data_IF_686597859663
#
_entry.id   IF_686597859663
#
_cell.length_a   1.000
_cell.length_b   1.000
_cell.length_c   1.000
_cell.angle_alpha   90.00
_cell.angle_beta   90.00
_cell.angle_gamma   90.00
#
_symmetry.space_group_name_H-M   'P 1'
#
loop_
_entity.id
_entity.type
_entity.pdbx_description
1 polymer ?
#
# COMPACT_ATOMS: atom_id res chain seq x y z
N UNK A 1 30.22 78.98 1.18
CA UNK A 1 29.25 78.35 0.86
C UNK A 1 29.70 76.58 -0.39
N UNK A 2 28.96 75.68 0.59
CA UNK A 2 29.00 74.10 -0.21
C UNK A 2 29.35 73.78 -1.23
N UNK A 3 30.26 73.04 -1.74
CA UNK A 3 29.55 71.66 -1.95
C UNK A 3 30.45 70.48 -1.05
N UNK A 4 30.05 69.43 -0.50
CA UNK A 4 30.65 68.49 -0.23
C UNK A 4 30.31 67.01 -1.01
N UNK A 5 31.07 66.76 -1.45
CA UNK A 5 30.84 65.58 -2.38
C UNK A 5 31.63 64.10 -1.92
N UNK A 6 31.01 63.00 -1.13
CA UNK A 6 31.39 61.99 -0.29
C UNK A 6 31.15 60.83 -1.36
N UNK A 7 32.13 60.18 -2.01
CA UNK A 7 32.49 58.99 -3.07
C UNK A 7 32.36 57.49 -1.96
N UNK A 8 30.39 57.34 -1.90
CA UNK A 8 30.03 55.95 -1.18
C UNK A 8 30.67 54.60 -2.09
N UNK A 9 31.18 54.21 -1.45
CA UNK A 9 31.93 52.65 -2.18
C UNK A 9 30.48 51.84 -2.19
N UNK A 10 29.92 51.51 -3.21
CA UNK A 10 29.01 50.25 -3.01
C UNK A 10 29.07 49.04 -2.74
N UNK A 11 29.39 47.62 -2.21
CA UNK A 11 29.43 47.11 -1.66
C UNK A 11 28.49 46.41 -2.50
N UNK A 12 29.00 45.05 -3.62
CA UNK A 12 27.95 44.64 -4.16
C UNK A 12 27.79 42.96 -3.51
N UNK A 13 26.71 42.97 -2.87
CA UNK A 13 26.83 41.77 -2.67
C UNK A 13 25.78 40.65 -3.00
N UNK A 14 26.57 39.73 -4.21
CA UNK A 14 26.16 38.78 -4.81
C UNK A 14 25.46 37.51 -4.34
N UNK A 15 23.87 38.04 -3.66
CA UNK A 15 22.66 36.71 -3.73
C UNK A 15 23.03 35.94 -4.06
N UNK A 16 23.72 34.70 -3.97
CA UNK A 16 23.39 33.05 -5.10
C UNK A 16 22.15 32.87 -4.71
N UNK A 17 21.12 33.45 -4.67
CA UNK A 17 19.64 32.22 -4.81
C UNK A 17 19.69 31.01 -5.57
N UNK A 18 20.29 30.21 -4.50
CA UNK A 18 20.21 29.02 -5.13
C UNK A 18 18.69 28.69 -5.27
N UNK A 19 18.25 28.18 -6.69
CA UNK A 19 16.38 27.57 -6.90
C UNK A 19 16.63 26.21 -6.61
N UNK A 20 15.55 27.04 -5.16
CA UNK A 20 14.58 25.90 -4.33
C UNK A 20 14.51 24.61 -5.28
N UNK A 21 15.27 23.63 -5.27
CA UNK A 21 14.70 21.98 -5.68
C UNK A 21 12.80 22.19 -5.40
N UNK A 22 12.28 22.89 -6.41
CA UNK A 22 10.78 22.51 -6.56
C UNK A 22 10.75 20.79 -6.13
N UNK A 23 10.08 20.43 -4.85
CA UNK A 23 9.83 19.37 -4.16
C UNK A 23 9.08 18.38 -5.44
N UNK A 24 9.07 17.62 -6.01
CA UNK A 24 8.57 16.73 -6.68
C UNK A 24 7.28 16.45 -6.15
N UNK A 25 6.40 16.85 -6.90
CA UNK A 25 4.86 16.73 -6.53
C UNK A 25 4.23 15.34 -6.77
N UNK A 26 3.97 14.87 -5.62
CA UNK A 26 3.02 13.56 -6.15
C UNK A 26 1.41 13.99 -5.82
N UNK A 27 0.60 13.31 -6.17
CA UNK A 27 -0.96 13.68 -6.21
C UNK A 27 -1.05 12.81 -5.85
N UNK A 28 -2.47 11.99 -5.91
CA UNK A 28 -3.32 11.41 -5.95
C UNK A 28 -4.42 11.41 -6.59
N UNK A 29 -4.57 10.97 -8.09
CA UNK A 29 -5.73 10.97 -8.57
C UNK A 29 -6.98 10.15 -8.42
N UNK A 30 -7.13 8.99 -8.56
CA UNK A 30 -8.01 8.01 -7.95
C UNK A 30 -7.32 6.84 -7.12
N UNK A 31 -7.87 6.63 -6.03
CA UNK A 31 -7.83 5.08 -5.51
C UNK A 31 -9.00 4.23 -5.35
N UNK A 32 -9.01 2.95 -5.11
CA UNK A 32 -10.01 2.22 -5.35
C UNK A 32 -9.55 0.58 -4.49
N UNK A 33 -10.16 0.48 -3.93
CA UNK A 33 -10.30 -1.12 -3.00
C UNK A 33 -11.41 -2.23 -3.90
N UNK A 34 -10.90 -3.02 -4.37
CA UNK A 34 -11.86 -4.43 -4.70
C UNK A 34 -11.33 -5.27 -3.36
N UNK A 35 -12.09 -5.18 -2.39
CA UNK A 35 -12.34 -5.86 -1.27
C UNK A 35 -13.55 -6.73 -1.21
N UNK A 36 -13.67 -7.91 -0.40
CA UNK A 36 -15.00 -9.10 -0.11
C UNK A 36 -15.88 -7.89 0.81
N UNK A 37 -16.90 -8.11 0.58
CA UNK A 37 -17.95 -7.70 1.70
C UNK A 37 -17.35 -8.14 3.50
N UNK A 38 -17.87 -7.09 4.44
CA UNK A 38 -16.72 -6.97 5.63
C UNK A 38 -15.69 -7.10 6.27
N UNK A 39 -15.07 -7.07 4.76
CA UNK A 39 -13.43 -6.59 5.18
C UNK A 39 -13.25 -5.59 5.86
N UNK A 40 -12.67 -5.45 7.03
CA UNK A 40 -11.83 -4.50 7.96
C UNK A 40 -10.67 -3.39 7.03
N UNK A 41 -10.91 -2.07 7.05
CA UNK A 41 -10.16 -1.67 6.41
C UNK A 41 -9.59 0.25 7.27
N UNK A 42 -8.34 0.01 7.24
CA UNK A 42 -8.11 1.15 8.24
C UNK A 42 -6.73 1.86 7.21
N UNK A 43 -7.19 2.95 6.96
CA UNK A 43 -6.55 3.96 6.34
C UNK A 43 -5.92 5.24 7.19
N UNK A 44 -5.36 4.69 8.22
CA UNK A 44 -4.59 5.69 9.62
C UNK A 44 -3.33 5.86 9.18
N UNK A 45 -2.47 4.63 8.57
CA UNK A 45 -1.08 5.24 7.61
C UNK A 45 -1.45 5.38 6.54
N UNK A 46 -2.36 5.91 5.74
CA UNK A 46 -2.02 6.43 4.35
C UNK A 46 -2.83 7.92 4.23
N UNK A 47 -2.28 8.48 3.45
CA UNK A 47 -2.73 10.01 2.62
C UNK A 47 -3.30 9.75 1.51
N UNK A 48 -4.26 10.26 1.79
CA UNK A 48 -5.45 10.54 0.44
C UNK A 48 -5.15 11.90 -0.24
N UNK A 49 -4.23 12.65 -0.06
CA UNK A 49 -3.92 13.75 -0.77
C UNK A 49 -2.76 14.05 -1.66
N UNK A 50 -1.64 12.78 -1.22
CA UNK A 50 -0.60 12.07 -1.35
C UNK A 50 -0.39 10.84 -2.07
N UNK A 51 -1.59 10.14 -1.90
CA UNK A 51 -1.48 8.64 -1.80
C UNK A 51 -0.59 7.71 -1.62
N UNK A 52 0.76 8.21 -0.81
CA UNK A 52 1.75 7.68 0.06
C UNK A 52 1.25 7.01 1.39
N UNK A 53 1.88 5.77 1.42
CA UNK A 53 1.54 5.06 3.14
C UNK A 53 1.40 4.08 2.87
N UNK A 54 0.36 3.36 3.97
CA UNK A 54 0.01 2.05 4.02
C UNK A 54 -1.55 2.26 4.23
N UNK A 55 -2.12 1.07 3.39
CA UNK A 55 -3.84 0.44 3.81
C UNK A 55 -3.41 -0.93 4.02
N UNK A 56 -4.42 -1.23 5.55
CA UNK A 56 -3.97 -2.37 5.92
C UNK A 56 -6.11 -2.91 5.37
N UNK A 57 -5.72 -3.87 4.78
CA UNK A 57 -6.94 -4.57 4.99
C UNK A 57 -7.11 -6.00 5.98
N UNK A 58 -7.89 -6.53 6.84
CA UNK A 58 -8.07 -7.69 7.93
C UNK A 58 -9.41 -8.16 7.09
N UNK A 59 -9.37 -9.88 6.68
CA UNK A 59 -10.00 -10.35 6.80
C UNK A 59 -10.47 -12.15 7.39
N UNK A 60 -11.48 -12.08 7.90
CA UNK A 60 -11.69 -13.65 8.49
C UNK A 60 -12.85 -14.60 7.73
N UNK A 61 -13.32 -14.25 6.82
CA UNK A 61 -14.15 -14.63 5.47
C UNK A 61 -13.81 -16.26 5.58
N UNK A 62 -13.96 -17.56 5.84
CA UNK A 62 -13.70 -18.71 5.51
C UNK A 62 -14.18 -18.62 3.83
N UNK A 63 -12.91 -19.47 3.08
CA UNK A 63 -13.22 -19.58 1.28
C UNK A 63 -12.38 -18.71 0.80
N UNK A 64 -12.33 -18.77 -0.53
CA UNK A 64 -11.32 -17.89 -1.60
C UNK A 64 -12.00 -16.63 -1.39
N UNK A 65 -10.92 -15.51 -1.42
CA UNK A 65 -11.29 -14.47 -1.36
C UNK A 65 -10.08 -13.56 -2.59
N UNK A 66 -10.10 -12.59 -2.76
CA UNK A 66 -9.52 -12.03 -3.82
C UNK A 66 -9.77 -10.13 -3.00
N UNK A 67 -8.46 -9.91 -2.94
CA UNK A 67 -8.25 -8.63 -2.39
C UNK A 67 -7.44 -7.63 -3.28
N UNK A 68 -7.89 -6.45 -3.74
CA UNK A 68 -7.15 -5.58 -4.79
C UNK A 68 -6.79 -4.29 -3.71
N UNK A 69 -5.74 -3.53 -4.76
CA UNK A 69 -5.52 -1.59 -4.46
C UNK A 69 -5.29 -1.31 -5.89
N UNK A 70 -6.12 -0.55 -6.38
CA UNK A 70 -5.45 -0.08 -7.04
C UNK A 70 -4.84 2.15 -7.21
N UNK A 71 -4.37 2.43 -7.87
CA UNK A 71 -3.81 3.95 -7.20
C UNK A 71 -3.56 4.28 -8.75
N UNK A 72 -4.27 5.44 -8.46
CA UNK A 72 -3.28 6.45 -9.90
C UNK A 72 -3.11 8.10 -9.41
N UNK A 73 -1.38 8.08 -9.48
CA UNK A 73 -0.75 8.69 -9.15
C UNK A 73 -0.32 9.65 -10.18
N UNK A 74 -0.39 10.60 -9.86
CA UNK A 74 0.44 12.00 -10.69
C UNK A 74 1.52 12.49 -10.12
N UNK A 75 2.59 12.93 -11.17
CA UNK A 75 3.80 13.13 -10.39
C UNK A 75 4.48 14.47 -11.80
N UNK A 76 4.27 15.92 -10.77
CA UNK A 76 4.72 16.99 -11.57
C UNK A 76 3.94 17.00 -12.85
N UNK A 77 2.77 16.74 -12.44
CA UNK A 77 1.40 16.81 -13.34
C UNK A 77 1.35 18.22 -14.07
N UNK A 78 1.70 19.47 -13.21
CA UNK A 78 1.36 20.57 -13.88
C UNK A 78 2.43 21.23 -14.22
N UNK A 79 4.04 20.55 -14.32
CA UNK A 79 5.19 21.15 -14.53
C UNK A 79 5.05 20.17 -15.92
N UNK A 80 5.42 18.99 -15.69
CA UNK A 80 5.98 18.03 -16.85
C UNK A 80 4.98 16.92 -17.34
N UNK A 81 3.50 17.42 -17.34
CA UNK A 81 2.10 16.72 -17.84
C UNK A 81 2.38 15.11 -17.59
N UNK A 82 1.38 14.22 -17.76
CA UNK A 82 0.90 12.74 -16.72
C UNK A 82 1.24 11.79 -18.24
N UNK A 83 1.69 12.35 -19.48
CA UNK A 83 1.42 11.70 -20.27
C UNK A 83 3.03 11.10 -20.82
N UNK A 84 4.24 11.50 -20.20
CA UNK A 84 6.04 11.00 -20.13
C UNK A 84 5.87 9.71 -19.29
N UNK A 85 5.22 9.27 -18.46
CA UNK A 85 5.61 8.60 -17.13
C UNK A 85 5.71 7.05 -17.96
N UNK A 86 5.80 6.47 -17.49
CA UNK A 86 6.46 5.15 -17.41
C UNK A 86 6.22 4.01 -16.04
N UNK A 87 5.47 2.68 -16.01
CA UNK A 87 5.75 1.80 -15.41
C UNK A 87 6.59 0.80 -15.80
N UNK A 88 6.91 -0.05 -15.03
CA UNK A 88 7.82 -1.07 -14.43
C UNK A 88 7.95 -1.77 -13.01
N UNK A 89 8.87 -3.18 -13.12
CA UNK A 89 8.17 -4.11 -12.00
C UNK A 89 9.49 -4.88 -11.30
N UNK A 90 9.83 -5.13 -10.67
CA UNK A 90 10.89 -5.95 -10.05
C UNK A 90 10.76 -6.98 -8.94
N UNK A 91 11.45 -8.11 -9.23
CA UNK A 91 11.33 -9.25 -8.40
C UNK A 91 10.33 -10.37 -8.74
N UNK A 92 9.89 -11.34 -8.21
CA UNK A 92 8.50 -12.19 -8.74
C UNK A 92 7.85 -12.18 -7.82
N UNK A 93 6.10 -11.86 -8.38
CA UNK A 93 5.16 -11.76 -7.28
C UNK A 93 4.92 -13.11 -6.53
N UNK A 94 4.32 -13.07 -5.58
CA UNK A 94 4.55 -14.50 -4.72
C UNK A 94 3.01 -15.00 -5.16
N UNK A 95 3.04 -16.25 -4.81
CA UNK A 95 2.04 -17.19 -4.96
C UNK A 95 0.28 -17.03 -4.63
N UNK A 96 -0.53 -16.35 -5.21
CA UNK A 96 -1.73 -15.92 -5.14
C UNK A 96 -1.50 -14.39 -5.23
N UNK A 97 -0.15 -13.56 -5.93
CA UNK A 97 -0.09 -11.69 -5.99
C UNK A 97 -0.76 -12.29 -7.53
N UNK A 98 -1.52 -11.08 -7.87
CA UNK A 98 -1.77 -10.26 -9.28
C UNK A 98 -1.48 -9.19 -8.81
N UNK A 99 -1.37 -8.36 -10.29
CA UNK A 99 -0.83 -7.32 -10.35
C UNK A 99 -0.96 -6.69 -12.39
N UNK A 100 -0.69 -5.37 -12.22
CA UNK A 100 -0.99 -4.59 -13.50
C UNK A 100 -0.55 -3.12 -13.43
N UNK A 101 0.33 -2.99 -14.28
CA UNK A 101 0.22 -1.38 -14.97
C UNK A 101 -0.01 -0.97 -15.99
N UNK A 102 -1.24 -0.40 -16.12
CA UNK A 102 -1.62 0.34 -17.15
C UNK A 102 -2.13 1.91 -17.32
N UNK A 103 -2.91 2.39 -18.51
CA UNK A 103 -3.03 4.10 -18.15
C UNK A 103 -4.57 3.59 -17.86
N UNK A 104 -5.03 5.09 -16.59
CA UNK A 104 -6.01 4.35 -16.20
C UNK A 104 -7.34 4.13 -16.64
N UNK A 105 -7.42 4.55 -18.25
CA UNK A 105 -8.64 3.49 -18.62
C UNK A 105 -9.09 4.87 -20.04
N UNK A 106 -8.59 6.10 -20.43
CA UNK A 106 -9.07 7.09 -20.54
C UNK A 106 -8.82 6.68 -22.45
N UNK A 107 -8.03 6.41 -22.46
CA UNK A 107 -7.64 6.28 -24.09
C UNK A 107 -7.27 4.71 -24.48
N UNK A 108 -7.25 3.98 -23.96
CA UNK A 108 -6.94 2.33 -24.58
C UNK A 108 -6.78 0.99 -23.14
N UNK A 109 -6.12 1.31 -21.36
CA UNK A 109 -5.82 0.88 -21.23
C UNK A 109 -7.45 0.21 -19.96
N UNK A 110 -7.33 -1.02 -19.79
CA UNK A 110 -8.30 -2.11 -19.04
C UNK A 110 -7.77 -2.33 -17.53
N UNK A 111 -7.03 -1.76 -16.93
CA UNK A 111 -6.56 -2.08 -15.64
C UNK A 111 -8.14 -1.64 -14.48
N UNK A 112 -8.55 -0.88 -14.59
CA UNK A 112 -9.79 -0.30 -13.82
C UNK A 112 -10.56 -1.82 -14.04
N UNK A 113 -11.17 -2.08 -15.46
CA UNK A 113 -12.09 -2.95 -15.83
C UNK A 113 -11.28 -4.54 -15.10
N UNK A 114 -10.34 -4.77 -15.38
CA UNK A 114 -9.33 -6.25 -14.59
C UNK A 114 -9.73 -5.62 -13.18
N UNK A 115 -9.48 -4.46 -12.73
CA UNK A 115 -9.24 -4.67 -11.30
C UNK A 115 -11.25 -4.84 -10.69
N UNK A 116 -11.73 -4.26 -11.30
CA UNK A 116 -13.48 -4.16 -10.72
C UNK A 116 -13.79 -6.19 -10.75
N UNK A 117 -13.25 -6.54 -11.99
CA UNK A 117 -12.83 -8.07 -12.10
C UNK A 117 -12.71 -8.99 -11.23
N UNK A 118 -11.77 -8.57 -10.49
CA UNK A 118 -10.82 -9.22 -9.75
C UNK A 118 -9.62 -9.64 -10.41
N UNK A 119 -9.39 -9.76 -11.32
CA UNK A 119 -8.48 -10.39 -12.61
C UNK A 119 -7.38 -9.65 -13.17
N UNK A 120 -6.34 -9.06 -12.75
CA UNK A 120 -5.37 -8.58 -12.86
C UNK A 120 -4.52 -9.58 -13.79
N UNK A 121 -4.04 -8.77 -15.13
CA UNK A 121 -3.50 -9.48 -15.62
C UNK A 121 -1.64 -10.00 -15.66
N UNK A 122 -1.15 -9.26 -15.05
CA UNK A 122 0.25 -9.50 -14.70
C UNK A 122 1.01 -8.49 -16.20
N UNK A 123 0.29 -7.78 -16.35
CA UNK A 123 1.02 -6.85 -17.60
C UNK A 123 1.56 -5.00 -17.30
N UNK A 124 2.57 -5.06 -18.14
CA UNK A 124 2.49 -3.33 -18.16
C UNK A 124 2.43 -2.68 -19.33
N UNK A 125 1.06 -2.12 -19.65
CA UNK A 125 0.92 -1.42 -21.03
C UNK A 125 1.25 -0.30 -20.97
N UNK A 126 2.53 0.00 -20.11
CA UNK A 126 2.82 1.83 -20.30
C UNK A 126 4.46 1.61 -19.83
N UNK A 127 4.97 0.62 -20.63
CA UNK A 127 6.29 0.55 -20.38
C UNK A 127 7.47 2.10 -21.11
N UNK A 128 8.93 1.95 -20.64
CA UNK A 128 9.58 2.71 -20.44
C UNK A 128 9.55 3.27 -22.10
N UNK A 129 9.26 2.32 -23.08
CA UNK A 129 9.38 2.44 -24.35
C UNK A 129 8.45 3.10 -25.29
N UNK A 130 7.32 3.03 -24.18
CA UNK A 130 5.72 3.57 -24.75
C UNK A 130 5.28 4.23 -23.91
N UNK A 131 5.52 5.37 -23.30
CA UNK A 131 5.57 6.22 -22.05
C UNK A 131 3.89 6.65 -22.16
N UNK A 132 2.95 6.81 -21.12
CA UNK A 132 1.69 7.43 -21.02
C UNK A 132 1.39 7.78 -19.41
N UNK A 133 0.05 8.56 -19.44
CA UNK A 133 -0.43 8.21 -18.36
C UNK A 133 -0.13 6.77 -17.42
N UNK A 134 0.40 6.50 -16.06
CA UNK A 134 0.76 5.55 -15.29
C UNK A 134 -0.50 5.25 -14.00
N UNK A 135 -1.34 4.92 -13.70
CA UNK A 135 -1.83 3.76 -13.11
C UNK A 135 -1.11 2.41 -12.71
N UNK A 136 -1.33 2.00 -11.53
CA UNK A 136 -0.98 0.80 -10.67
C UNK A 136 -2.10 -0.28 -9.95
N UNK A 137 -2.13 -1.30 -10.51
CA UNK A 137 -2.83 -1.98 -9.58
C UNK A 137 -2.19 -3.26 -8.81
N UNK A 138 -2.39 -3.69 -7.75
CA UNK A 138 -2.01 -5.30 -7.32
C UNK A 138 -2.75 -5.75 -6.58
N UNK A 139 -2.48 -7.04 -5.99
CA UNK A 139 -3.30 -7.45 -4.68
C UNK A 139 -2.96 -9.43 -5.04
N UNK A 140 -4.22 -9.96 -3.93
CA UNK A 140 -4.25 -11.30 -3.74
C UNK A 140 -5.43 -12.05 -3.74
N UNK A 141 -5.31 -12.84 -4.46
CA UNK A 141 -6.06 -14.47 -4.25
C UNK A 141 -5.82 -15.28 -3.48
N UNK A 142 -6.18 -15.43 -2.46
CA UNK A 142 -6.24 -16.52 -1.38
C UNK A 142 -7.30 -17.33 -1.13
N UNK A 143 -7.37 -18.35 -0.22
CA UNK A 143 -8.13 -18.74 0.52
C UNK A 143 -8.06 -19.07 2.20
N UNK A 144 -8.68 -18.98 3.27
CA UNK A 144 -8.91 -18.91 4.56
C UNK A 144 -9.86 -19.86 4.73
N UNK A 145 -9.08 -20.77 6.10
CA UNK A 145 -9.80 -21.87 6.35
C UNK A 145 -11.06 -21.11 7.75
N UNK A 146 -11.83 -22.24 8.10
CA UNK A 146 -12.44 -21.60 9.50
C UNK A 146 -11.58 -21.13 9.98
N UNK A 147 -11.58 -19.99 11.02
CA UNK A 147 -10.89 -19.48 11.97
C UNK A 147 -9.13 -19.28 11.72
N UNK A 148 -9.14 -18.65 10.60
CA UNK A 148 -8.05 -17.81 10.09
C UNK A 148 -8.32 -16.54 9.84
N UNK A 149 -7.81 -15.58 9.81
CA UNK A 149 -7.47 -14.18 9.26
C UNK A 149 -6.20 -13.81 8.83
N UNK A 150 -6.38 -13.31 7.70
CA UNK A 150 -5.60 -12.78 6.78
C UNK A 150 -5.45 -10.63 7.39
N UNK A 151 -4.44 -10.60 7.03
CA UNK A 151 -3.92 -8.94 6.99
C UNK A 151 -3.25 -9.13 5.87
N UNK A 152 -3.72 -7.88 5.13
CA UNK A 152 -2.91 -7.44 3.76
C UNK A 152 -2.51 -6.15 3.65
N UNK A 153 -1.19 -6.19 3.85
CA UNK A 153 -0.75 -3.94 3.67
C UNK A 153 -0.46 -3.92 2.07
N UNK A 154 -1.16 -2.79 1.99
CA UNK A 154 -0.89 -2.23 0.58
C UNK A 154 0.11 -0.84 0.71
N UNK A 155 1.29 -0.79 0.31
CA UNK A 155 2.59 0.01 0.64
C UNK A 155 2.42 1.08 -0.71
N UNK A 156 2.29 2.42 -0.68
CA UNK A 156 3.09 3.13 -1.54
C UNK A 156 3.70 4.16 -1.34
N UNK A 157 4.95 4.14 -1.67
CA UNK A 157 6.23 4.94 -1.25
C UNK A 157 7.09 5.32 -2.11
N UNK A 158 7.95 6.60 -2.05
CA UNK A 158 9.41 6.95 -2.69
C UNK A 158 10.50 6.42 -2.26
N UNK A 159 10.46 5.20 -1.10
CA UNK A 159 11.59 4.84 -0.92
C UNK A 159 11.37 3.56 -2.02
N UNK A 160 12.12 3.21 -2.41
CA UNK A 160 12.72 2.02 -3.07
C UNK A 160 12.31 0.35 -2.22
N UNK A 161 11.70 -0.40 -1.96
CA UNK A 161 11.54 -1.70 -1.65
C UNK A 161 12.64 -2.26 -1.42
N UNK A 162 13.76 -2.81 -0.52
CA UNK A 162 14.86 -3.60 -0.13
C UNK A 162 14.46 -4.81 -0.79
N UNK A 163 13.26 -5.39 -0.89
CA UNK A 163 12.99 -7.01 -1.11
C UNK A 163 11.76 -7.28 -1.69
N UNK A 164 11.41 -8.26 -1.90
CA UNK A 164 9.49 -8.45 -2.77
C UNK A 164 10.05 -8.09 -4.41
N UNK A 165 8.41 -8.56 -4.28
CA UNK A 165 7.34 -8.06 -6.06
C UNK A 165 7.15 -6.37 -5.74
N UNK A 166 7.55 -5.57 -6.52
CA UNK A 166 6.83 -4.33 -6.82
C UNK A 166 6.58 -3.67 -7.68
N UNK A 167 5.47 -2.94 -7.94
CA UNK A 167 5.28 -2.02 -9.01
C UNK A 167 6.08 -0.34 -9.23
N UNK A 168 6.53 0.34 -9.78
CA UNK A 168 7.36 0.95 -10.09
C UNK A 168 6.80 1.97 -11.14
N UNK A 169 6.00 3.62 -10.64
CA UNK A 169 5.77 4.24 -11.73
C UNK A 169 6.94 5.12 -11.23
N UNK A 170 7.38 6.13 -12.93
CA UNK A 170 8.70 6.74 -12.72
C UNK A 170 8.14 8.03 -13.78
N UNK A 171 8.73 9.07 -13.26
CA UNK A 171 8.74 10.39 -14.67
C UNK A 171 10.06 10.20 -14.59
N UNK A 172 10.60 10.64 -15.67
CA UNK A 172 11.67 10.37 -16.40
C UNK A 172 12.78 11.91 -16.76
N UNK A 173 11.30 13.01 -16.43
CA UNK A 173 12.03 14.27 -16.56
C UNK A 173 12.09 14.84 -14.97
N UNK A 174 11.27 14.42 -13.95
CA UNK A 174 11.87 14.79 -12.63
C UNK A 174 12.57 13.84 -12.29
N UNK A 175 12.84 13.02 -12.45
CA UNK A 175 13.85 11.67 -12.28
C UNK A 175 13.15 11.19 -10.76
N UNK A 176 12.04 11.22 -10.53
CA UNK A 176 10.87 10.82 -9.39
C UNK A 176 10.06 9.27 -9.73
N UNK A 177 10.05 8.44 -8.42
CA UNK A 177 9.48 7.19 -8.59
C UNK A 177 8.70 7.03 -7.59
N UNK A 178 7.65 6.68 -7.55
CA UNK A 178 6.69 5.59 -6.89
C UNK A 178 7.24 4.31 -7.06
N UNK A 179 7.06 4.03 -6.07
CA UNK A 179 6.84 2.26 -5.81
C UNK A 179 5.46 1.55 -4.81
N UNK A 180 4.65 0.66 -5.63
CA UNK A 180 3.68 0.26 -5.17
C UNK A 180 3.90 -1.64 -4.74
N UNK A 181 3.44 -2.10 -3.51
CA UNK A 181 3.82 -2.98 -3.20
C UNK A 181 2.93 -3.78 -1.92
N UNK A 182 2.81 -5.14 -1.90
CA UNK A 182 1.64 -5.53 -0.64
C UNK A 182 2.59 -6.73 -0.41
N UNK A 183 2.01 -6.79 0.92
CA UNK A 183 1.95 -7.84 1.75
C UNK A 183 1.14 -8.92 2.70
N UNK A 184 0.71 -10.48 2.33
CA UNK A 184 0.03 -10.99 3.05
C UNK A 184 0.47 -11.82 4.28
N UNK A 185 -0.05 -11.45 4.93
CA UNK A 185 -0.02 -12.80 6.86
C UNK A 185 -1.27 -13.16 6.79
N UNK A 186 -1.28 -14.66 6.87
CA UNK A 186 -2.31 -15.58 7.38
C UNK A 186 -2.35 -16.17 8.55
N UNK A 187 -3.20 -16.00 9.41
CA UNK A 187 -2.77 -16.79 11.32
C UNK A 187 -4.68 -17.39 11.70
N UNK A 188 -4.33 -17.62 12.30
CA UNK A 188 -5.20 -18.69 13.21
C UNK A 188 -6.00 -17.22 13.89
N UNK A 189 -7.03 -16.90 14.13
CA UNK A 189 -7.99 -16.69 14.94
C UNK A 189 -7.64 -17.27 16.36
N UNK A 190 -7.06 -16.64 17.20
CA UNK A 190 -7.09 -17.29 18.30
C UNK A 190 -7.98 -17.23 19.17
N UNK A 191 -8.88 -18.30 19.24
CA UNK A 191 -9.87 -18.82 20.15
C UNK A 191 -9.46 -18.86 21.32
N UNK A 192 -9.76 -17.70 22.90
CA UNK A 192 -9.44 -18.27 24.19
C UNK A 192 -9.63 -19.54 24.17
N UNK A 193 -8.80 -20.10 24.78
CA UNK A 193 -9.14 -21.40 25.12
C UNK A 193 -10.11 -21.63 26.17
N UNK A 194 -11.17 -22.28 25.83
CA UNK A 194 -12.58 -22.33 26.86
C UNK A 194 -11.40 -23.03 28.48
N UNK A 195 -12.28 -22.08 29.17
CA UNK A 195 -11.99 -22.73 30.67
C UNK A 195 -12.11 -24.25 30.67
N UNK A 196 -11.96 -25.06 29.80
CA UNK A 196 -12.21 -26.50 30.12
C UNK A 196 -11.35 -26.98 30.96
N UNK A 197 -9.93 -25.98 30.84
CA UNK A 197 -8.63 -26.78 31.91
C UNK A 197 -9.19 -26.27 33.45
N UNK A 198 -9.79 -25.39 33.20
CA UNK A 198 -10.08 -25.04 34.58
C UNK A 198 -10.99 -25.53 35.02
N UNK A 199 -12.33 -25.52 34.30
CA UNK A 199 -13.26 -26.22 34.44
C UNK A 199 -13.15 -27.84 34.68
N UNK A 200 -11.86 -29.07 34.09
CA UNK A 200 -11.71 -30.18 34.49
C UNK A 200 -11.07 -29.93 35.62
N UNK A 201 -9.96 -29.19 35.91
CA UNK A 201 -9.20 -28.71 37.23
C UNK A 201 -10.47 -28.74 38.41
N UNK A 202 -11.48 -27.91 38.45
CA UNK A 202 -12.31 -28.03 39.57
C UNK A 202 -13.28 -29.14 39.17
N UNK A 203 -13.76 -29.93 38.47
CA UNK A 203 -14.34 -31.32 38.25
C UNK A 203 -13.31 -32.49 39.22
N UNK A 204 -12.23 -32.46 38.76
CA UNK A 204 -11.38 -33.06 39.55
C UNK A 204 -10.80 -32.91 41.16
N UNK A 205 -10.85 -31.82 41.15
CA UNK A 205 -11.30 -31.35 42.94
C UNK A 205 -12.09 -31.79 43.32
N UNK A 206 -13.16 -31.55 43.09
CA UNK A 206 -14.38 -31.39 43.65
C UNK A 206 -14.98 -33.14 43.68
N UNK A 207 -14.39 -33.97 42.76
CA UNK A 207 -14.59 -35.40 42.79
C UNK A 207 -13.50 -36.43 43.89
N UNK A 208 -12.27 -35.59 43.98
CA UNK A 208 -11.54 -35.78 45.04
C UNK A 208 -11.56 -35.72 46.32
N UNK A 209 -12.47 -34.20 46.47
CA UNK A 209 -13.62 -34.13 47.90
C UNK A 209 -14.43 -34.85 48.14
N UNK A 210 -15.28 -35.03 47.68
CA UNK A 210 -16.26 -36.32 47.79
C UNK A 210 -15.90 -37.80 48.03
N UNK A 211 -14.76 -38.11 47.68
CA UNK A 211 -14.22 -39.56 47.66
C UNK A 211 -13.46 -39.87 48.82
N UNK A 212 -12.46 -38.40 49.31
CA UNK A 212 -12.17 -38.16 50.99
C UNK A 212 -13.26 -38.36 52.01
N UNK A 213 -14.30 -37.69 51.84
CA UNK A 213 -15.39 -37.51 52.97
C UNK A 213 -16.00 -39.15 53.18
N UNK A 214 -16.28 -40.32 51.92
CA UNK A 214 -16.53 -41.49 52.14
C UNK A 214 -16.12 -42.26 53.04
N UNK A 215 -14.48 -42.30 52.61
CA UNK A 215 -13.58 -43.35 53.48
C UNK A 215 -13.63 -42.87 55.24
N UNK A 216 -14.24 -42.03 55.82
CA UNK A 216 -14.09 -41.33 57.04
C UNK A 216 -15.41 -41.74 57.72
N UNK A 217 -16.58 -42.78 57.38
CA UNK A 217 -17.87 -43.34 57.87
C UNK A 217 -17.64 -44.09 57.73
#
# INVERSE_FOLDING_TARGET
MKKLALALGTLLILALTTPAALADEIALFEYALNVPAGAGIDLSGFDAVTGLGIITITLSTAGPNTVLAFFDHEIDEETNTFFNEYGSTSGTPAAGQSWEIDEPGYVFGNIYANFLAGALDNSNGVPAGSPDDVSMAIGWLFSLNAGEMAVINFIASRDEPVSGFYLQHTDPDSNTSIYLYSNIAISPVGVPEPGMLLLLALGLSATGAAGAFRKRA
#
